data_IF_061290074728
#
_entry.id   IF_061290074728
#
_cell.length_a   1.000
_cell.length_b   1.000
_cell.length_c   1.000
_cell.angle_alpha   90.00
_cell.angle_beta   90.00
_cell.angle_gamma   90.00
#
_symmetry.space_group_name_H-M   'P 1'
#
loop_
_entity.id
_entity.type
_entity.pdbx_description
1 polymer ?
#
# COMPACT_ATOMS: atom_id res chain seq x y z
N UNK A 1 25.57 -30.12 -23.11
CA UNK A 1 25.37 -28.80 -22.70
C UNK A 1 24.75 -27.92 -23.59
N UNK A 2 23.21 -28.49 -24.09
CA UNK A 2 22.41 -27.65 -25.24
C UNK A 2 22.49 -26.31 -24.73
N UNK A 3 23.10 -25.03 -25.43
CA UNK A 3 23.07 -23.67 -25.25
C UNK A 3 21.59 -23.81 -25.99
N UNK A 4 20.39 -23.26 -24.86
CA UNK A 4 19.30 -22.80 -25.46
C UNK A 4 19.26 -21.75 -26.16
N UNK A 5 18.72 -21.92 -27.13
CA UNK A 5 18.71 -20.66 -28.36
C UNK A 5 17.33 -19.86 -27.70
N UNK A 6 17.71 -19.22 -26.99
CA UNK A 6 16.19 -18.21 -26.47
C UNK A 6 16.09 -17.66 -26.96
N UNK A 7 14.82 -17.64 -28.05
CA UNK A 7 14.50 -16.98 -29.56
C UNK A 7 13.55 -15.51 -28.95
N UNK A 8 14.43 -15.15 -27.99
CA UNK A 8 13.31 -13.62 -27.34
C UNK A 8 14.31 -12.85 -26.66
N UNK A 9 13.84 -11.62 -27.10
CA UNK A 9 14.24 -10.22 -26.97
C UNK A 9 14.61 -10.18 -25.50
N UNK A 10 13.84 -10.70 -24.32
CA UNK A 10 14.35 -10.68 -22.95
C UNK A 10 14.85 -11.91 -22.39
N UNK A 11 15.66 -11.66 -21.67
CA UNK A 11 16.02 -12.81 -20.76
C UNK A 11 14.79 -13.21 -19.63
N UNK A 12 15.07 -14.30 -19.31
CA UNK A 12 14.30 -15.18 -17.95
C UNK A 12 14.34 -14.38 -16.60
N UNK A 13 15.77 -13.85 -16.21
CA UNK A 13 15.64 -12.78 -15.25
C UNK A 13 14.93 -11.89 -15.49
N UNK A 14 15.24 -10.90 -16.62
CA UNK A 14 14.51 -9.65 -16.93
C UNK A 14 12.81 -10.01 -17.02
N UNK A 15 12.86 -11.10 -17.16
CA UNK A 15 11.19 -11.33 -17.32
C UNK A 15 10.44 -10.96 -15.80
N UNK A 16 11.11 -11.82 -15.25
CA UNK A 16 11.18 -11.84 -13.89
C UNK A 16 11.46 -10.83 -12.71
N UNK A 17 12.24 -10.02 -13.43
CA UNK A 17 12.57 -8.77 -12.74
C UNK A 17 11.32 -7.78 -13.24
N UNK A 18 10.63 -7.79 -14.38
CA UNK A 18 9.87 -6.78 -14.53
C UNK A 18 8.27 -7.75 -14.02
N UNK A 19 8.17 -8.66 -13.84
CA UNK A 19 7.09 -8.61 -12.92
C UNK A 19 6.84 -8.51 -11.67
N UNK A 20 8.33 -8.47 -11.08
CA UNK A 20 8.50 -8.04 -9.25
C UNK A 20 8.03 -6.58 -9.60
N UNK A 21 8.26 -5.79 -10.01
CA UNK A 21 8.03 -4.57 -10.41
C UNK A 21 6.38 -4.03 -10.60
N UNK A 22 6.35 -5.10 -11.78
CA UNK A 22 4.80 -4.71 -12.00
C UNK A 22 3.56 -5.24 -10.93
N UNK A 23 4.14 -5.69 -10.06
CA UNK A 23 3.42 -6.21 -9.01
C UNK A 23 3.43 -5.51 -8.24
N UNK A 24 4.65 -4.31 -8.23
CA UNK A 24 4.37 -3.15 -6.86
C UNK A 24 3.57 -2.17 -7.46
N UNK A 25 3.29 -1.85 -8.98
CA UNK A 25 2.56 -0.85 -9.00
C UNK A 25 1.13 -0.47 -8.60
N UNK A 26 0.69 -1.23 -7.70
CA UNK A 26 -0.48 -1.03 -6.93
C UNK A 26 0.27 0.13 -5.51
N UNK A 27 0.91 -0.46 -4.83
CA UNK A 27 1.40 0.41 -4.10
C UNK A 27 1.89 1.50 -4.45
N UNK A 28 3.06 1.44 -5.48
CA UNK A 28 3.45 2.94 -6.05
C UNK A 28 1.94 3.83 -6.36
N UNK A 29 0.87 3.44 -7.04
CA UNK A 29 -0.04 4.35 -7.55
C UNK A 29 -0.69 4.84 -6.33
N UNK A 30 -0.79 3.81 -5.26
CA UNK A 30 -1.41 4.94 -3.75
C UNK A 30 -0.42 5.23 -3.10
N UNK A 31 0.57 5.22 -3.17
CA UNK A 31 1.37 6.28 -2.64
C UNK A 31 1.60 7.32 -3.47
N UNK A 32 1.95 7.37 -4.71
CA UNK A 32 2.02 8.60 -5.68
C UNK A 32 0.72 9.30 -5.57
N UNK A 33 -0.38 8.83 -5.58
CA UNK A 33 -1.78 9.29 -4.70
C UNK A 33 -1.74 10.52 -3.63
N UNK A 34 -1.50 9.91 -3.00
CA UNK A 34 -0.76 10.65 -1.27
C UNK A 34 0.08 11.61 -1.61
N UNK A 35 0.89 11.08 -2.34
CA UNK A 35 2.15 12.39 -2.48
C UNK A 35 1.97 13.68 -3.48
N UNK A 36 1.08 12.99 -4.31
CA UNK A 36 0.18 14.27 -5.08
C UNK A 36 -0.47 15.04 -4.79
N UNK A 37 -1.60 14.65 -3.82
CA UNK A 37 -2.41 15.63 -2.97
C UNK A 37 -1.50 15.93 -1.45
N UNK A 38 -0.07 15.68 -1.37
CA UNK A 38 0.57 16.35 -0.35
C UNK A 38 -0.20 15.47 1.24
N UNK A 39 -0.71 14.52 0.99
CA UNK A 39 -1.57 14.44 2.22
C UNK A 39 -0.60 13.64 3.27
N UNK A 40 0.46 13.43 2.82
CA UNK A 40 1.47 12.83 3.81
C UNK A 40 1.72 13.50 4.67
N UNK A 41 1.53 15.11 4.67
CA UNK A 41 2.21 15.88 5.53
C UNK A 41 1.26 16.42 6.86
N UNK A 42 -0.13 15.57 6.36
CA UNK A 42 -1.00 16.28 7.06
C UNK A 42 -1.83 15.32 8.75
N UNK A 43 -0.42 14.46 7.93
CA UNK A 43 -0.47 13.68 9.95
C UNK A 43 0.91 14.03 10.71
N UNK A 44 0.81 14.85 11.03
CA UNK A 44 1.52 14.90 12.54
C UNK A 44 1.00 16.25 13.33
N UNK A 45 -0.52 15.41 14.12
CA UNK A 45 -0.89 16.26 15.15
C UNK A 45 -0.05 16.35 16.45
N UNK A 46 0.92 17.64 16.45
CA UNK A 46 1.61 17.64 17.34
C UNK A 46 3.23 17.63 17.61
N UNK A 47 3.55 18.46 16.67
CA UNK A 47 5.16 18.93 16.46
C UNK A 47 5.18 20.80 16.42
N UNK A 48 5.94 21.73 16.74
CA UNK A 48 5.65 22.93 16.88
C UNK A 48 6.00 23.05 15.27
N UNK A 49 5.35 24.58 15.04
CA UNK A 49 5.74 25.29 13.77
C UNK A 49 7.43 25.75 13.86
N UNK A 50 7.74 25.52 13.64
CA UNK A 50 9.45 26.45 12.57
C UNK A 50 9.20 27.02 12.00
N UNK A 51 8.93 27.80 12.27
CA UNK A 51 8.74 29.65 11.63
C UNK A 51 9.89 30.15 10.78
N UNK A 52 10.59 29.30 9.66
CA UNK A 52 11.84 29.57 8.82
C UNK A 52 11.51 29.25 7.62
N UNK A 53 11.55 29.50 6.98
CA UNK A 53 11.42 29.68 5.30
C UNK A 53 9.92 30.54 4.84
N UNK A 54 10.53 32.27 4.37
CA UNK A 54 8.79 32.01 3.57
C UNK A 54 8.31 31.46 2.46
N UNK A 55 6.86 31.19 2.98
CA UNK A 55 5.78 31.08 2.07
C UNK A 55 5.54 31.51 0.71
N UNK A 56 6.95 31.03 0.40
CA UNK A 56 6.65 30.54 -1.64
C UNK A 56 5.37 29.86 -1.50
N UNK A 57 4.40 30.62 -2.13
CA UNK A 57 3.13 29.64 -2.41
C UNK A 57 3.36 28.22 -3.27
N UNK A 58 3.58 27.28 -2.69
CA UNK A 58 3.59 26.47 -3.40
C UNK A 58 2.15 25.83 -3.63
N UNK A 59 2.36 25.27 -5.17
CA UNK A 59 1.06 25.09 -5.53
C UNK A 59 0.36 23.83 -4.80
N UNK A 60 -1.19 23.32 -4.52
CA UNK A 60 -1.42 21.82 -3.70
C UNK A 60 -1.39 21.07 -3.69
N UNK A 61 -0.52 20.87 -4.99
CA UNK A 61 -0.32 19.28 -5.84
C UNK A 61 1.37 19.13 -6.34
N UNK A 62 2.43 18.23 -6.12
CA UNK A 62 3.58 17.67 -5.82
C UNK A 62 3.35 17.50 -7.50
N UNK A 63 3.93 18.30 -9.03
CA UNK A 63 3.86 18.68 -9.83
C UNK A 63 4.60 17.35 -10.48
N UNK A 64 5.69 17.13 -9.97
CA UNK A 64 6.52 15.96 -10.41
C UNK A 64 6.33 14.91 -10.28
N UNK A 65 5.59 14.65 -9.07
CA UNK A 65 5.03 13.03 -8.58
C UNK A 65 3.94 13.01 -9.64
N UNK A 66 3.41 14.16 -10.12
CA UNK A 66 2.24 13.79 -10.80
C UNK A 66 2.68 13.32 -12.10
N UNK A 67 3.88 14.08 -12.75
CA UNK A 67 4.56 13.67 -14.25
C UNK A 67 4.72 12.75 -14.15
N UNK A 68 5.81 12.00 -12.84
CA UNK A 68 6.27 10.79 -13.22
C UNK A 68 4.94 9.74 -13.18
N UNK A 69 3.84 9.70 -12.25
CA UNK A 69 2.61 9.02 -12.70
C UNK A 69 2.07 9.08 -13.98
N UNK A 70 2.03 10.33 -14.92
CA UNK A 70 1.75 10.09 -15.92
C UNK A 70 2.69 9.39 -17.21
N UNK A 71 3.80 9.73 -17.02
CA UNK A 71 4.97 8.61 -17.65
C UNK A 71 4.90 7.61 -17.20
N UNK A 72 4.90 6.64 -16.54
CA UNK A 72 4.22 5.58 -15.74
C UNK A 72 3.19 5.15 -16.81
N UNK A 73 1.90 5.47 -16.81
CA UNK A 73 0.85 5.48 -17.53
C UNK A 73 0.98 5.54 -18.80
N UNK A 74 1.85 6.28 -19.66
CA UNK A 74 2.17 6.30 -21.07
C UNK A 74 3.25 5.33 -21.46
N UNK A 75 4.23 4.91 -20.83
CA UNK A 75 4.96 4.20 -20.79
C UNK A 75 4.20 2.16 -20.99
N UNK A 76 3.41 2.23 -19.95
CA UNK A 76 2.68 0.95 -19.93
C UNK A 76 1.65 0.97 -20.91
N UNK A 77 0.85 2.11 -21.65
CA UNK A 77 -0.10 2.17 -22.52
C UNK A 77 0.95 1.79 -23.96
N UNK A 78 1.83 2.67 -23.70
CA UNK A 78 2.58 2.27 -25.34
C UNK A 78 3.32 1.17 -25.40
N UNK A 79 3.48 0.81 -24.36
CA UNK A 79 4.82 -0.99 -24.26
C UNK A 79 3.11 -2.11 -24.77
N UNK A 80 1.98 -1.69 -24.11
CA UNK A 80 0.58 -2.60 -24.24
C UNK A 80 0.39 -2.61 -25.47
N UNK A 81 0.38 -1.40 -26.25
CA UNK A 81 0.24 -1.58 -27.70
C UNK A 81 0.72 -1.74 -28.68
N UNK A 82 2.12 -1.72 -28.48
CA UNK A 82 3.53 -2.24 -29.44
C UNK A 82 3.30 -3.95 -29.00
N UNK A 83 3.23 -4.54 -27.92
CA UNK A 83 3.15 -5.70 -27.64
C UNK A 83 1.44 -6.22 -28.65
N UNK A 84 0.65 -5.89 -28.31
CA UNK A 84 -1.08 -6.03 -29.27
C UNK A 84 -0.91 -5.92 -30.45
N UNK A 85 -0.15 -4.65 -31.40
CA UNK A 85 0.48 -4.95 -32.16
C UNK A 85 1.15 -6.02 -32.72
N UNK A 86 2.25 -6.13 -32.66
CA UNK A 86 3.04 -7.17 -32.63
C UNK A 86 2.89 -8.92 -33.02
N UNK A 87 2.16 -9.04 -31.65
CA UNK A 87 1.24 -9.98 -31.61
C UNK A 87 -0.01 -10.64 -31.89
N UNK A 88 -0.35 -9.70 -32.76
CA UNK A 88 -2.21 -9.47 -33.66
C UNK A 88 -2.86 -9.99 -32.68
N UNK A 89 -2.90 -9.35 -31.58
CA UNK A 89 -3.79 -10.02 -30.52
C UNK A 89 -4.63 -8.60 -29.89
N UNK A 90 -5.89 -8.61 -29.10
CA UNK A 90 -6.39 -7.55 -29.10
C UNK A 90 -6.33 -7.32 -27.64
N UNK A 91 -6.69 -6.11 -27.01
CA UNK A 91 -6.42 -5.86 -25.71
C UNK A 91 -7.77 -6.17 -24.72
N UNK A 92 -7.55 -6.52 -24.09
CA UNK A 92 -8.66 -7.04 -23.13
C UNK A 92 -8.09 -7.20 -21.47
N UNK A 93 -8.50 -6.50 -20.85
CA UNK A 93 -8.20 -5.96 -19.71
C UNK A 93 -8.07 -7.31 -18.55
N UNK A 94 -7.58 -7.66 -17.40
CA UNK A 94 -7.46 -8.93 -16.78
C UNK A 94 -8.93 -8.93 -16.28
N UNK A 95 -10.06 -9.94 -16.23
CA UNK A 95 -11.06 -10.26 -15.77
C UNK A 95 -12.25 -9.93 -16.31
N UNK A 96 -11.91 -9.46 -17.94
CA UNK A 96 -12.54 -8.92 -18.47
C UNK A 96 -13.06 -9.54 -20.04
N UNK A 97 -14.03 -9.34 -20.73
CA UNK A 97 -14.35 -10.36 -21.62
C UNK A 97 -14.45 -9.20 -22.64
N UNK A 98 -14.20 -9.86 -24.28
CA UNK A 98 -13.67 -9.41 -25.11
C UNK A 98 -14.94 -8.58 -25.55
N UNK A 99 -14.97 -6.85 -26.73
CA UNK A 99 -16.54 -6.58 -26.89
C UNK A 99 -16.95 -7.88 -27.91
N UNK A 100 -16.62 -8.61 -28.98
CA UNK A 100 -17.13 -9.40 -29.61
C UNK A 100 -17.66 -10.89 -28.85
N UNK A 101 -17.19 -10.80 -27.52
CA UNK A 101 -17.40 -11.98 -27.12
C UNK A 101 -18.76 -12.42 -27.20
N UNK A 102 -19.37 -13.76 -28.15
CA UNK A 102 -20.85 -13.96 -27.44
C UNK A 102 -20.86 -15.67 -26.48
N UNK A 103 -21.57 -15.17 -25.54
CA UNK A 103 -21.84 -16.05 -24.19
C UNK A 103 -21.81 -15.39 -22.96
N UNK A 104 -22.32 -16.32 -22.21
CA UNK A 104 -22.77 -15.29 -20.81
C UNK A 104 -21.63 -15.00 -20.09
N UNK A 105 -21.20 -14.22 -19.13
CA UNK A 105 -20.02 -13.98 -18.21
C UNK A 105 -20.08 -14.89 -17.52
N UNK A 106 -18.25 -15.24 -16.93
CA UNK A 106 -18.34 -15.60 -15.64
C UNK A 106 -18.45 -15.16 -14.12
N UNK A 107 -18.98 -15.64 -13.18
CA UNK A 107 -18.65 -14.87 -12.08
C UNK A 107 -17.22 -14.25 -11.76
N UNK A 108 -17.15 -13.16 -11.85
CA UNK A 108 -16.36 -12.18 -11.39
C UNK A 108 -15.81 -11.51 -13.03
N UNK A 109 -16.14 -11.99 -14.07
CA UNK A 109 -16.12 -11.59 -15.38
C UNK A 109 -17.07 -10.12 -15.89
N UNK A 110 -16.47 -9.20 -16.59
CA UNK A 110 -17.14 -8.32 -17.01
C UNK A 110 -17.19 -8.01 -18.24
N UNK A 111 -17.82 -7.69 -19.14
CA UNK A 111 -17.94 -7.09 -20.60
C UNK A 111 -16.92 -5.99 -20.72
N UNK A 112 -16.31 -5.56 -21.98
CA UNK A 112 -15.48 -4.37 -22.03
C UNK A 112 -16.56 -3.22 -22.83
N UNK A 113 -16.81 -2.24 -22.09
CA UNK A 113 -17.45 -0.92 -22.47
C UNK A 113 -17.17 -0.83 -23.89
N UNK A 114 -17.56 -0.23 -25.01
CA UNK A 114 -16.85 0.62 -26.21
C UNK A 114 -16.21 2.02 -25.10
N UNK A 115 -15.17 2.21 -26.02
CA UNK A 115 -14.21 3.31 -25.36
C UNK A 115 -13.70 3.47 -24.13
N UNK A 116 -13.69 2.31 -23.78
CA UNK A 116 -13.03 2.37 -22.35
C UNK A 116 -11.27 2.75 -22.64
N UNK A 117 -11.08 3.42 -21.29
CA UNK A 117 -9.88 3.65 -21.19
C UNK A 117 -9.27 3.20 -20.02
N UNK A 118 -7.92 2.34 -20.47
CA UNK A 118 -7.39 1.35 -19.35
C UNK A 118 -6.81 2.57 -18.26
N UNK A 119 -6.55 1.72 -16.98
CA UNK A 119 -6.02 2.58 -16.40
C UNK A 119 -4.92 1.89 -15.61
N UNK A 120 -3.76 2.41 -15.05
CA UNK A 120 -2.82 2.25 -14.96
C UNK A 120 -2.27 0.71 -14.54
N UNK A 121 -3.00 0.22 -13.50
CA UNK A 121 -3.00 -0.67 -12.89
C UNK A 121 -3.95 -1.91 -14.26
N UNK A 122 -4.63 -1.79 -14.99
CA UNK A 122 -5.14 -2.76 -15.92
C UNK A 122 -4.17 -2.70 -16.61
N UNK A 123 -3.38 -1.65 -17.21
CA UNK A 123 -2.23 -2.11 -18.27
C UNK A 123 -0.68 -2.81 -17.14
N UNK A 124 -0.73 -2.86 -16.09
CA UNK A 124 0.22 -3.34 -15.34
C UNK A 124 -0.10 -4.44 -15.39
N UNK A 125 -1.46 -4.82 -14.76
CA UNK A 125 -1.69 -6.16 -14.80
C UNK A 125 -1.63 -7.45 -16.03
N UNK A 126 -2.16 -6.23 -16.72
CA UNK A 126 -2.33 -7.09 -18.36
C UNK A 126 -0.92 -7.49 -18.85
N UNK A 127 0.03 -6.59 -18.66
CA UNK A 127 1.96 -6.68 -18.62
C UNK A 127 2.24 -7.98 -18.01
N UNK A 128 2.01 -8.52 -16.64
CA UNK A 128 2.21 -9.48 -15.98
C UNK A 128 1.78 -10.44 -16.06
N UNK A 129 0.35 -10.38 -16.59
CA UNK A 129 0.26 -11.96 -17.28
C UNK A 129 0.58 -12.27 -18.77
N UNK A 130 1.05 -11.03 -19.51
CA UNK A 130 1.66 -11.29 -21.23
C UNK A 130 3.18 -11.06 -21.23
N UNK A 131 3.74 -10.97 -20.02
CA UNK A 131 5.51 -10.86 -20.00
C UNK A 131 6.25 -11.67 -21.31
N UNK A 132 5.66 -12.53 -21.68
CA UNK A 132 6.48 -13.62 -22.48
C UNK A 132 5.81 -12.94 -23.85
N UNK A 133 4.79 -12.55 -23.95
CA UNK A 133 4.83 -11.74 -25.10
C UNK A 133 5.52 -10.14 -25.58
N UNK A 134 5.34 -9.42 -24.04
CA UNK A 134 6.35 -9.05 -24.53
C UNK A 134 7.86 -9.32 -24.47
N UNK A 135 8.62 -9.86 -24.08
CA UNK A 135 10.05 -10.46 -24.47
C UNK A 135 10.08 -11.13 -25.76
N UNK A 136 8.73 -11.57 -26.43
CA UNK A 136 9.35 -11.89 -28.07
C UNK A 136 9.14 -10.71 -29.27
N UNK A 137 8.66 -9.30 -28.62
CA UNK A 137 8.57 -8.14 -29.09
C UNK A 137 10.10 -7.75 -29.74
N UNK A 138 9.80 -7.01 -31.01
CA UNK A 138 11.53 -6.63 -31.71
C UNK A 138 12.15 -5.70 -30.42
N UNK A 139 11.28 -4.72 -30.48
CA UNK A 139 11.89 -3.97 -29.23
C UNK A 139 11.54 -4.27 -28.04
N UNK A 140 11.65 -4.78 -27.09
CA UNK A 140 11.34 -5.68 -25.72
C UNK A 140 12.11 -5.15 -24.94
N UNK A 141 13.67 -4.88 -25.35
CA UNK A 141 14.81 -4.51 -24.03
C UNK A 141 14.54 -2.81 -24.52
N UNK A 142 14.26 -2.42 -25.28
CA UNK A 142 13.92 -1.02 -24.56
C UNK A 142 12.53 -0.54 -24.33
N UNK A 143 11.76 -1.01 -24.32
CA UNK A 143 10.25 -1.07 -23.61
C UNK A 143 10.85 -1.62 -22.09
N UNK A 144 11.38 -2.49 -22.12
CA UNK A 144 11.99 -3.18 -20.10
C UNK A 144 12.83 -1.66 -20.07
N UNK A 145 13.66 -1.32 -19.94
CA UNK A 145 14.57 0.05 -19.88
C UNK A 145 13.69 1.32 -19.55
N UNK A 146 12.71 1.51 -20.46
CA UNK A 146 11.70 2.74 -20.09
C UNK A 146 11.00 2.75 -19.20
N UNK A 147 10.38 1.19 -19.34
CA UNK A 147 9.30 0.60 -17.91
C UNK A 147 9.88 0.86 -16.53
N UNK A 148 11.30 -0.01 -16.64
CA UNK A 148 12.01 0.68 -15.24
C UNK A 148 12.69 1.58 -14.87
N UNK A 149 12.68 2.55 -15.91
CA UNK A 149 13.25 3.76 -15.27
C UNK A 149 12.09 4.62 -14.77
N UNK A 150 10.68 4.54 -15.16
CA UNK A 150 9.93 5.07 -15.50
C UNK A 150 8.91 4.41 -13.60
N UNK A 151 9.47 3.81 -13.73
CA UNK A 151 9.08 2.76 -11.95
C UNK A 151 9.77 3.39 -11.23
N UNK A 152 11.34 3.63 -11.17
CA UNK A 152 12.65 3.90 -10.57
C UNK A 152 12.16 5.76 -10.04
N UNK A 153 11.37 6.41 -11.53
CA UNK A 153 11.03 8.07 -11.07
C UNK A 153 10.25 7.79 -10.47
N UNK A 154 9.38 7.30 -10.06
CA UNK A 154 7.85 7.02 -9.57
C UNK A 154 8.30 7.08 -7.99
N UNK A 155 9.14 6.04 -7.66
CA UNK A 155 9.83 5.55 -6.49
C UNK A 155 10.05 6.37 -5.61
N UNK A 156 11.23 7.51 -6.76
CA UNK A 156 12.26 8.43 -5.96
C UNK A 156 10.95 9.79 -5.37
N UNK A 157 10.13 10.21 -6.03
CA UNK A 157 9.40 10.84 -5.80
C UNK A 157 8.47 10.71 -4.69
N UNK A 158 8.35 9.56 -3.98
CA UNK A 158 7.27 8.51 -3.14
C UNK A 158 8.03 9.34 -1.83
N UNK A 159 8.13 10.73 -1.46
CA UNK A 159 8.10 11.34 0.01
C UNK A 159 7.79 10.61 1.16
N UNK A 160 7.14 9.04 1.09
CA UNK A 160 6.75 8.97 2.40
C UNK A 160 7.60 7.94 2.96
N UNK A 161 7.60 7.95 4.47
CA UNK A 161 8.53 6.93 5.12
C UNK A 161 7.86 5.48 4.69
N UNK A 162 8.92 4.54 4.51
CA UNK A 162 8.59 3.41 4.15
C UNK A 162 7.13 2.78 5.01
N UNK A 163 6.62 1.77 4.52
CA UNK A 163 5.70 1.42 5.37
C UNK A 163 6.68 0.33 6.12
N UNK A 164 6.97 0.96 7.11
CA UNK A 164 7.60 0.01 8.53
C UNK A 164 5.72 -0.51 8.98
N UNK A 165 6.37 -1.85 8.45
CA UNK A 165 5.62 -2.87 9.85
C UNK A 165 5.92 -2.46 11.06
N UNK A 166 5.00 -1.66 11.98
CA UNK A 166 5.23 -0.93 13.02
C UNK A 166 6.38 -1.71 14.11
N UNK A 167 7.60 -1.49 13.43
CA UNK A 167 8.58 -1.84 14.80
C UNK A 167 8.57 -1.03 15.41
N UNK A 168 7.62 -1.24 16.80
CA UNK A 168 7.67 -0.42 17.98
C UNK A 168 8.88 -0.43 18.59
N UNK A 169 9.45 1.16 18.32
CA UNK A 169 10.68 1.42 18.72
C UNK A 169 10.16 1.76 20.17
N UNK A 170 11.16 1.67 21.60
CA UNK A 170 10.67 1.72 22.70
C UNK A 170 10.30 3.01 23.08
N UNK A 171 11.07 4.18 21.85
CA UNK A 171 10.54 5.37 22.46
C UNK A 171 9.40 5.80 21.70
N UNK A 172 8.35 5.16 21.46
CA UNK A 172 7.38 6.13 20.93
C UNK A 172 6.30 4.59 21.47
N UNK A 173 6.90 4.00 22.36
CA UNK A 173 6.35 3.37 23.54
C UNK A 173 5.73 4.25 24.46
N UNK A 174 6.67 4.61 25.01
CA UNK A 174 6.80 6.14 26.10
C UNK A 174 5.70 6.91 25.57
N UNK A 175 6.30 7.32 24.35
CA UNK A 175 5.65 8.78 23.82
C UNK A 175 3.90 8.36 24.14
N UNK A 176 3.02 6.72 23.53
CA UNK A 176 2.27 6.50 23.49
C UNK A 176 1.90 6.35 24.99
N UNK A 177 2.62 5.90 25.69
CA UNK A 177 1.97 5.69 27.36
C UNK A 177 1.54 7.03 27.85
N UNK A 178 1.52 8.12 27.30
CA UNK A 178 1.15 9.29 27.85
C UNK A 178 -0.20 9.56 27.21
N UNK A 179 -0.36 8.94 25.96
CA UNK A 179 -1.82 9.46 25.26
C UNK A 179 -3.05 9.23 26.30
N UNK A 180 -4.13 10.34 26.37
CA UNK A 180 -5.18 10.34 26.88
C UNK A 180 -6.62 9.60 25.93
N UNK A 181 -7.19 8.76 25.79
CA UNK A 181 -7.99 7.99 24.82
C UNK A 181 -8.97 7.27 25.58
N UNK A 182 -10.02 7.30 24.34
CA UNK A 182 -11.84 6.60 25.21
C UNK A 182 -11.22 5.13 24.26
N UNK A 183 -12.19 4.69 25.44
CA UNK A 183 -12.28 3.06 25.44
C UNK A 183 -12.31 2.38 24.04
N UNK A 184 -12.96 3.62 23.27
CA UNK A 184 -13.11 2.92 21.86
C UNK A 184 -12.00 3.22 20.77
N UNK A 185 -11.23 3.92 20.94
CA UNK A 185 -9.94 4.85 20.40
C UNK A 185 -9.02 3.68 20.72
N UNK A 186 -8.95 3.22 22.14
CA UNK A 186 -7.64 2.12 22.59
C UNK A 186 -7.87 0.50 21.60
N UNK A 187 -9.46 0.36 21.78
CA UNK A 187 -9.09 -0.82 20.62
C UNK A 187 -9.15 -0.99 19.29
N UNK A 188 -9.03 0.33 18.78
CA UNK A 188 -8.40 0.49 17.34
C UNK A 188 -7.25 0.56 17.25
N UNK A 189 -6.46 1.36 18.49
CA UNK A 189 -4.84 1.11 18.82
C UNK A 189 -4.69 -0.18 18.97
N UNK A 190 -5.15 -0.96 19.81
CA UNK A 190 -4.76 -2.12 20.11
C UNK A 190 -4.25 -3.34 19.26
N UNK A 191 -5.63 -2.78 17.93
CA UNK A 191 -5.34 -3.98 16.80
C UNK A 191 -3.51 -3.14 15.98
N UNK A 192 -3.27 -2.11 16.32
CA UNK A 192 -2.09 -1.71 15.37
C UNK A 192 -0.58 -1.77 16.56
N UNK A 193 -1.09 -2.31 18.15
CA UNK A 193 -0.01 -2.64 18.61
C UNK A 193 0.66 -4.17 18.98
N UNK A 194 0.46 -4.75 18.05
CA UNK A 194 0.72 -5.94 18.19
C UNK A 194 0.23 -6.88 18.65
N UNK A 195 1.27 -8.00 19.54
CA UNK A 195 1.44 -8.88 20.63
C UNK A 195 1.21 -8.14 22.36
N UNK A 196 1.26 -7.27 22.57
CA UNK A 196 0.76 -5.97 23.59
C UNK A 196 -0.34 -5.65 23.47
N UNK A 197 -1.22 -5.81 22.47
CA UNK A 197 -2.04 -4.97 22.40
C UNK A 197 -3.42 -6.21 22.09
N UNK A 198 -3.09 -7.39 21.92
CA UNK A 198 -3.66 -8.77 21.80
C UNK A 198 -4.93 -9.03 22.42
N UNK A 199 -6.00 -8.95 22.26
CA UNK A 199 -7.10 -8.89 23.21
C UNK A 199 -7.31 -7.62 24.15
N UNK A 200 -7.11 -6.80 23.78
CA UNK A 200 -7.70 -5.94 24.30
C UNK A 200 -8.75 -5.10 23.90
N UNK A 201 -9.96 -5.62 24.09
CA UNK A 201 -11.30 -5.01 23.49
C UNK A 201 -12.04 -3.34 24.31
N UNK A 202 -12.91 -2.98 23.62
CA UNK A 202 -13.42 -1.91 24.63
C UNK A 202 -14.24 -2.82 25.93
N UNK A 203 -14.55 -4.52 25.96
CA UNK A 203 -15.47 -4.37 26.93
C UNK A 203 -14.30 -4.93 27.65
N UNK A 204 -12.71 -5.03 27.41
CA UNK A 204 -12.16 -6.01 28.03
C UNK A 204 -11.21 -4.35 28.90
N UNK A 205 -11.28 -3.26 28.53
CA UNK A 205 -10.94 -1.67 29.12
C UNK A 205 -12.13 -1.48 29.96
N UNK A 206 -13.31 -1.91 29.76
CA UNK A 206 -14.91 -1.78 30.45
C UNK A 206 -14.13 -2.43 31.84
N UNK A 207 -13.86 -4.07 31.84
CA UNK A 207 -13.93 -4.98 32.62
C UNK A 207 -12.66 -4.37 33.40
N UNK A 208 -11.40 -3.79 33.05
CA UNK A 208 -10.14 -2.93 33.94
C UNK A 208 -10.39 -2.14 34.53
N UNK A 209 -11.53 -1.13 34.45
CA UNK A 209 -12.33 -0.20 35.12
C UNK A 209 -12.94 -0.72 36.48
N UNK A 210 -13.51 -1.56 36.45
CA UNK A 210 -14.12 -2.44 37.80
C UNK A 210 -12.99 -3.05 38.09
N UNK A 211 -11.90 -3.43 37.75
CA UNK A 211 -10.41 -3.49 38.57
C UNK A 211 -9.64 -2.49 39.32
N UNK A 212 -10.50 -1.19 39.10
CA UNK A 212 -9.43 -0.29 39.44
C UNK A 212 -8.52 0.54 38.40
N UNK A 213 -8.49 0.39 36.70
CA UNK A 213 -8.33 1.04 36.35
C UNK A 213 -8.50 3.05 36.08
N UNK A 214 -7.88 3.43 36.01
CA UNK A 214 -8.27 5.11 36.76
C UNK A 214 -8.54 5.78 35.41
N UNK A 215 -9.80 6.43 35.38
CA UNK A 215 -9.92 7.33 34.24
C UNK A 215 -8.71 8.71 34.48
N UNK A 216 -8.49 9.29 33.29
CA UNK A 216 -7.72 10.27 33.00
C UNK A 216 -8.15 11.03 33.03
N UNK A 217 -9.95 11.11 32.49
CA UNK A 217 -10.65 12.35 32.91
C UNK A 217 -12.08 11.72 32.26
N UNK A 218 -13.07 12.53 32.19
CA UNK A 218 -14.57 12.85 31.45
C UNK A 218 -15.07 13.81 30.72
N UNK A 219 -15.69 13.51 30.02
CA UNK A 219 -16.69 14.71 29.26
C UNK A 219 -18.07 14.15 28.72
N UNK A 220 -18.93 14.62 29.32
CA UNK A 220 -19.88 14.03 29.57
C UNK A 220 -19.95 12.86 30.00
N UNK A 221 -20.94 11.28 29.15
CA UNK A 221 -21.16 10.66 29.57
C UNK A 221 -19.39 9.61 28.78
N UNK A 222 -18.44 10.03 28.16
CA UNK A 222 -17.52 9.89 27.76
C UNK A 222 -16.52 9.74 28.81
N UNK A 223 -15.61 8.79 29.32
CA UNK A 223 -14.17 8.26 29.97
C UNK A 223 -13.22 8.52 29.21
N UNK A 224 -12.35 8.77 29.47
CA UNK A 224 -10.70 8.99 29.03
C UNK A 224 -10.12 8.13 29.73
N UNK A 225 -8.93 7.36 29.10
CA UNK A 225 -8.09 6.71 30.41
C UNK A 225 -6.78 7.13 29.06
N UNK A 226 -5.84 6.99 30.26
CA UNK A 226 -4.47 6.62 29.61
C UNK A 226 -3.77 4.87 29.31
N UNK A 227 -3.71 5.19 27.72
CA UNK A 227 -2.62 4.03 26.99
C UNK A 227 -2.43 3.06 28.07
N UNK A 228 -1.42 3.99 28.54
CA UNK A 228 0.29 3.31 29.28
C UNK A 228 -0.55 2.61 30.59
N UNK A 229 -1.29 3.06 31.33
CA UNK A 229 -2.24 2.32 32.17
C UNK A 229 -3.33 1.42 32.32
N UNK A 230 -3.90 1.86 31.10
CA UNK A 230 -4.64 0.08 30.17
C UNK A 230 -3.69 -0.86 29.95
N UNK A 231 -2.63 -0.38 29.23
CA UNK A 231 -1.59 -1.62 28.77
C UNK A 231 -1.00 -2.21 29.91
N UNK A 232 -0.43 -1.48 30.65
CA UNK A 232 -0.03 -2.19 32.43
C UNK A 232 -1.01 -2.88 33.22
N UNK A 233 -2.59 -2.59 32.79
CA UNK A 233 -3.05 -3.12 33.96
C UNK A 233 -3.96 -4.37 32.86
N UNK A 234 -3.62 -4.47 31.39
CA UNK A 234 -3.99 -5.30 30.71
C UNK A 234 -2.93 -6.70 30.52
N UNK A 235 -2.03 -6.50 30.48
CA UNK A 235 -0.48 -7.18 31.16
C UNK A 235 -0.37 -7.80 32.43
N UNK A 236 -0.68 -7.04 33.59
CA UNK A 236 -1.03 -7.73 34.60
C UNK A 236 -2.18 -8.74 34.66
N UNK A 237 -3.66 -8.35 34.02
CA UNK A 237 -4.57 -9.28 34.03
C UNK A 237 -4.72 -10.54 32.70
N UNK A 238 -3.29 -10.30 32.12
CA UNK A 238 -3.74 -11.35 30.95
C UNK A 238 -2.53 -12.75 31.20
N UNK A 239 -1.76 -12.32 32.15
CA UNK A 239 -1.03 -13.54 32.51
C UNK A 239 -1.52 -14.91 32.69
N UNK A 240 -2.65 -14.92 32.54
CA UNK A 240 -3.36 -16.11 33.38
C UNK A 240 -3.87 -17.26 32.46
N UNK A 241 -2.76 -17.58 32.02
CA UNK A 241 -2.56 -19.09 31.18
C UNK A 241 -1.34 -19.46 31.04
N UNK A 242 -0.35 -19.85 30.87
CA UNK A 242 -0.92 -21.28 31.77
C UNK A 242 0.77 -22.02 32.64
N UNK A 243 0.33 -21.61 34.01
CA UNK A 243 1.39 -22.26 34.73
C UNK A 243 1.31 -23.85 34.40
N UNK A 244 1.86 -24.43 34.46
CA UNK A 244 2.28 -25.57 34.59
C UNK A 244 2.86 -26.28 35.63
N UNK A 245 1.78 -26.39 37.02
CA UNK A 245 2.48 -27.29 38.36
C UNK A 245 3.31 -28.39 37.63
N UNK A 246 4.25 -27.95 38.45
CA UNK A 246 5.15 -28.93 38.65
C UNK A 246 4.70 -30.69 39.24
N UNK A 247 4.70 -31.89 38.10
CA UNK A 247 4.97 -33.24 38.74
C UNK A 247 5.48 -34.19 38.04
#
# INVERSE_FOLDING_TARGET
MSAETDHLFLSRPEMSKLIDELRKLPRIVADLAVTIARLARVQVAGHSISLGAAAQSRPPIHLDAWQAEQALHWHLATTVRIVCEERGMPYVPVGWLAPDFIGPPRPGQQRMQPGHVPSTLELGRWLDRHVVSLAMTADAGALYLDLLAAVAECEAHIDLPPDDLVQIDQRRVDAANNKILTAYQIEKVAAKLGDVGRGLTRDRVRYLVKRGLREAGRDGETRFYRLGDVLAKHVQHGRRSKGGSAA
#
